data_IF_804394255930
#
_entry.id   IF_804394255930
#
_cell.length_a   1.000
_cell.length_b   1.000
_cell.length_c   1.000
_cell.angle_alpha   90.00
_cell.angle_beta   90.00
_cell.angle_gamma   90.00
#
_symmetry.space_group_name_H-M   'P 1'
#
loop_
_entity.id
_entity.type
_entity.pdbx_description
1 polymer ?
#
# COMPACT_ATOMS: atom_id res chain seq x y z
N UNK A 1 -25.48 -61.96 21.91
CA UNK A 1 -24.56 -61.12 21.68
C UNK A 1 -24.51 -59.72 21.14
N UNK A 2 -25.49 -58.70 21.30
CA UNK A 2 -25.09 -57.65 20.08
C UNK A 2 -23.63 -56.57 20.00
N UNK A 3 -23.41 -56.57 19.09
CA UNK A 3 -22.09 -55.74 18.67
C UNK A 3 -22.64 -54.20 18.34
N UNK A 4 -22.78 -53.36 19.36
CA UNK A 4 -23.24 -52.29 19.01
C UNK A 4 -21.97 -51.58 18.53
N UNK A 5 -22.01 -51.23 16.43
CA UNK A 5 -20.67 -50.35 16.21
C UNK A 5 -21.02 -48.65 16.59
N UNK A 6 -19.97 -48.32 17.10
CA UNK A 6 -20.10 -46.70 17.73
C UNK A 6 -19.38 -46.04 16.35
N UNK A 7 -19.79 -45.54 15.51
CA UNK A 7 -19.68 -44.89 14.37
C UNK A 7 -19.37 -43.60 14.94
N UNK A 8 -18.09 -42.64 15.14
CA UNK A 8 -17.29 -42.23 15.59
C UNK A 8 -17.24 -40.81 14.44
N UNK A 9 -18.43 -40.10 13.99
CA UNK A 9 -18.41 -39.29 13.03
C UNK A 9 -17.30 -37.49 13.74
N UNK A 10 -15.85 -38.21 13.05
CA UNK A 10 -15.13 -36.67 12.80
C UNK A 10 -15.94 -35.44 12.39
N UNK A 11 -16.37 -34.47 13.13
CA UNK A 11 -16.73 -33.27 12.69
C UNK A 11 -15.66 -32.53 12.39
N UNK A 12 -14.96 -32.33 11.20
CA UNK A 12 -14.37 -31.21 10.63
C UNK A 12 -14.68 -30.04 10.38
N UNK A 13 -14.42 -29.46 11.64
CA UNK A 13 -14.69 -27.79 11.48
C UNK A 13 -13.76 -26.93 10.65
N UNK A 14 -13.91 -26.91 9.43
CA UNK A 14 -13.43 -26.10 8.53
C UNK A 14 -13.58 -24.64 8.76
N UNK A 15 -11.93 -24.43 9.31
CA UNK A 15 -11.52 -23.09 9.31
C UNK A 15 -11.54 -22.08 8.51
N UNK A 16 -12.24 -21.44 8.41
CA UNK A 16 -12.09 -19.87 7.09
C UNK A 16 -11.57 -19.08 7.87
N UNK A 17 -10.22 -19.19 7.23
CA UNK A 17 -9.22 -18.47 7.98
C UNK A 17 -9.83 -17.16 6.70
N UNK A 18 -9.71 -15.69 7.27
CA UNK A 18 -9.57 -14.75 6.60
C UNK A 18 -8.34 -14.41 5.29
N UNK A 19 -8.67 -14.41 4.73
CA UNK A 19 -7.78 -14.31 3.16
C UNK A 19 -7.08 -13.28 3.13
N UNK A 20 -6.36 -12.40 3.01
CA UNK A 20 -6.22 -11.09 2.62
C UNK A 20 -6.16 -10.72 1.19
N UNK A 21 -6.61 -9.82 1.00
CA UNK A 21 -6.65 -9.51 -0.97
C UNK A 21 -6.90 -8.09 -1.35
N UNK A 22 -5.91 -8.12 -2.29
CA UNK A 22 -6.00 -6.80 -3.16
C UNK A 22 -7.39 -6.17 -3.28
N UNK A 23 -7.55 -4.82 -2.81
CA UNK A 23 -9.20 -4.76 -2.75
C UNK A 23 -9.10 -3.41 -4.48
N UNK A 24 -7.59 -2.65 -4.09
CA UNK A 24 -7.83 -1.16 -4.57
C UNK A 24 -6.33 -1.87 -5.18
N UNK A 25 -6.03 -0.48 -5.59
CA UNK A 25 -4.50 0.30 -5.87
C UNK A 25 -4.55 1.59 -5.84
N UNK A 26 -4.31 2.31 -5.04
CA UNK A 26 -4.06 3.97 -5.12
C UNK A 26 -2.95 4.12 -5.93
N UNK A 27 -2.86 4.94 -6.49
CA UNK A 27 -1.92 6.32 -7.72
C UNK A 27 -2.17 7.66 -7.02
N UNK A 28 -0.89 8.00 -7.00
CA UNK A 28 -1.04 9.95 -6.55
C UNK A 28 -0.36 9.85 -8.06
N UNK A 29 -0.82 10.77 -8.32
CA UNK A 29 -0.92 11.72 -9.98
C UNK A 29 -0.03 13.28 -9.29
N UNK A 30 1.09 13.12 -9.45
CA UNK A 30 1.48 14.79 -9.35
C UNK A 30 1.19 16.19 -9.92
N UNK A 31 0.39 15.66 -11.00
CA UNK A 31 -0.06 16.55 -12.50
C UNK A 31 0.98 17.27 -13.23
N UNK A 32 1.48 18.51 -13.33
CA UNK A 32 1.85 19.36 -13.80
C UNK A 32 1.78 20.92 -13.75
N UNK A 33 2.91 21.18 -13.00
CA UNK A 33 3.22 22.60 -12.36
C UNK A 33 4.36 23.18 -13.84
N UNK A 34 4.14 24.22 -14.07
CA UNK A 34 5.18 25.26 -14.63
C UNK A 34 5.42 25.95 -13.87
N UNK A 35 7.10 25.57 -13.78
CA UNK A 35 7.81 26.77 -12.84
C UNK A 35 8.11 28.04 -13.61
N UNK A 36 8.22 28.07 -15.02
CA UNK A 36 8.51 29.13 -15.49
C UNK A 36 7.21 30.45 -16.40
N UNK A 37 5.82 29.61 -15.71
CA UNK A 37 4.50 30.49 -15.49
C UNK A 37 4.27 30.64 -14.57
N UNK A 38 4.43 29.96 -13.30
CA UNK A 38 3.86 29.87 -11.93
C UNK A 38 2.47 28.82 -12.15
N UNK A 39 2.45 28.58 -12.88
CA UNK A 39 0.91 28.06 -13.56
C UNK A 39 0.61 26.57 -13.03
N UNK A 40 -0.35 25.76 -12.26
CA UNK A 40 -0.71 24.71 -12.08
C UNK A 40 -1.70 24.33 -13.62
N UNK A 41 -0.62 23.21 -15.02
CA UNK A 41 -1.62 23.10 -15.57
C UNK A 41 -2.01 22.03 -16.04
N UNK A 42 -1.69 21.01 -15.58
CA UNK A 42 -2.58 19.45 -14.47
C UNK A 42 -2.28 19.24 -12.61
N UNK A 43 -3.92 19.99 -12.41
CA UNK A 43 -3.85 19.29 -11.26
C UNK A 43 -3.27 17.89 -10.59
N UNK A 44 -2.65 17.72 -8.95
CA UNK A 44 -2.62 16.58 -8.37
C UNK A 44 -4.08 16.13 -8.60
N UNK A 45 -4.02 14.61 -8.92
CA UNK A 45 -5.04 13.68 -8.41
C UNK A 45 -4.50 12.14 -8.11
N UNK A 46 -5.69 11.62 -7.43
CA UNK A 46 -5.41 10.76 -6.88
C UNK A 46 -6.31 9.33 -8.06
N UNK A 47 -5.91 8.35 -8.60
CA UNK A 47 -6.23 7.11 -9.06
C UNK A 47 -6.81 5.93 -8.07
N UNK A 48 -7.51 5.37 -8.35
CA UNK A 48 -8.09 3.87 -7.75
C UNK A 48 -7.85 2.96 -9.11
N UNK A 49 -7.16 1.73 -8.99
CA UNK A 49 -7.78 0.22 -10.48
C UNK A 49 -7.91 -0.52 -9.14
N UNK A 50 -8.90 -0.93 -9.61
CA UNK A 50 -9.19 -1.71 -9.45
C UNK A 50 -8.79 -3.33 -9.93
N UNK A 51 -8.11 -4.09 -9.65
CA UNK A 51 -7.23 -5.56 -9.92
C UNK A 51 -8.63 -6.63 -10.41
N UNK A 52 -10.12 -6.55 -10.17
CA UNK A 52 -10.67 -7.78 -10.64
C UNK A 52 -11.24 -6.99 -11.45
N UNK A 53 -11.67 -5.71 -12.15
CA UNK A 53 -12.40 -5.28 -13.21
C UNK A 53 -11.27 -4.77 -13.94
N UNK A 54 -9.84 -4.69 -13.58
CA UNK A 54 -9.04 -3.77 -14.45
C UNK A 54 -9.37 -2.49 -14.85
N UNK A 55 -10.08 -1.66 -14.33
CA UNK A 55 -10.69 -0.49 -14.21
C UNK A 55 -9.50 0.50 -13.64
N UNK A 56 -9.38 1.43 -13.88
CA UNK A 56 -8.69 2.52 -13.34
C UNK A 56 -9.82 4.01 -13.43
N UNK A 57 -9.84 4.67 -12.78
CA UNK A 57 -10.55 6.01 -12.50
C UNK A 57 -10.02 7.05 -11.90
N UNK A 58 -10.00 7.94 -11.64
CA UNK A 58 -9.57 8.89 -11.20
C UNK A 58 -10.90 9.74 -9.79
N UNK A 59 -10.54 9.27 -8.71
CA UNK A 59 -11.57 9.19 -7.41
C UNK A 59 -11.25 10.64 -6.72
N UNK A 60 -10.07 11.57 -6.92
CA UNK A 60 -9.97 12.75 -6.46
C UNK A 60 -9.15 13.89 -7.00
N UNK A 61 -9.40 14.84 -6.86
CA UNK A 61 -8.12 16.00 -7.60
C UNK A 61 -7.99 16.70 -6.16
N UNK A 62 -6.73 17.16 -5.95
CA UNK A 62 -6.15 17.95 -5.32
C UNK A 62 -5.90 19.51 -5.75
N UNK A 63 -6.95 20.44 -5.67
CA UNK A 63 -6.85 21.72 -6.43
C UNK A 63 -5.80 22.92 -5.85
N UNK A 64 -4.86 23.43 -6.12
CA UNK A 64 -4.07 24.26 -6.03
C UNK A 64 -2.96 23.67 -5.66
N UNK A 65 -2.53 22.05 -5.64
CA UNK A 65 -1.71 21.41 -5.30
C UNK A 65 -0.04 22.09 -6.53
N UNK A 66 1.17 21.90 -6.10
CA UNK A 66 2.06 21.81 -7.73
C UNK A 66 2.56 20.40 -7.83
N UNK A 67 2.24 19.85 -6.43
CA UNK A 67 2.76 18.32 -6.52
C UNK A 67 2.44 17.14 -5.59
N UNK A 68 2.75 15.92 -5.56
CA UNK A 68 2.56 15.71 -4.62
C UNK A 68 3.45 14.59 -4.43
N UNK A 69 4.05 13.98 -3.02
CA UNK A 69 5.49 12.98 -2.76
C UNK A 69 4.68 12.60 -1.93
N UNK A 70 3.94 11.82 -1.48
CA UNK A 70 3.52 10.65 -0.87
C UNK A 70 1.96 10.28 -0.45
N UNK A 71 1.79 9.04 -0.07
CA UNK A 71 0.12 8.38 -0.03
C UNK A 71 0.61 7.28 0.85
N UNK A 72 0.10 7.41 2.18
CA UNK A 72 0.04 6.06 3.14
C UNK A 72 -1.47 5.72 3.54
N UNK A 73 -1.67 4.63 3.90
CA UNK A 73 -3.22 4.03 4.28
C UNK A 73 -2.94 3.91 5.87
N UNK A 74 -4.01 4.28 6.73
CA UNK A 74 -4.10 3.53 7.66
C UNK A 74 -5.38 3.06 7.94
N UNK A 75 -5.73 1.80 8.28
CA UNK A 75 -7.19 1.33 8.37
C UNK A 75 -8.18 1.77 7.44
N UNK A 76 -9.10 2.81 7.74
CA UNK A 76 -10.38 3.21 6.97
C UNK A 76 -9.95 4.91 6.61
N UNK A 77 -8.82 4.99 6.42
CA UNK A 77 -8.62 6.12 5.87
C UNK A 77 -7.10 6.13 5.34
N UNK A 78 -6.48 7.26 4.49
CA UNK A 78 -5.28 7.40 4.00
C UNK A 78 -4.81 8.56 3.72
N UNK A 79 -3.46 8.67 3.76
CA UNK A 79 -2.91 10.29 4.15
C UNK A 79 -2.03 10.50 2.36
N UNK A 80 -2.60 12.12 2.03
CA UNK A 80 -1.69 12.34 1.13
C UNK A 80 -0.39 13.65 1.48
N UNK A 81 0.74 13.96 1.32
CA UNK A 81 1.40 14.52 1.34
C UNK A 81 1.71 15.74 -0.08
N UNK A 82 1.07 16.44 -0.22
CA UNK A 82 0.68 17.46 -1.20
C UNK A 82 1.37 18.54 -1.12
N UNK A 83 2.38 19.24 -2.04
CA UNK A 83 3.07 20.22 -1.75
C UNK A 83 3.51 21.29 0.00
N UNK A 84 2.14 21.76 0.06
CA UNK A 84 2.39 22.52 1.53
C UNK A 84 0.71 21.96 2.33
N UNK A 85 0.34 20.74 2.18
CA UNK A 85 -0.67 19.93 2.78
C UNK A 85 -0.43 18.69 3.26
N UNK A 86 -1.16 18.37 4.13
CA UNK A 86 -1.60 17.08 4.50
C UNK A 86 -2.92 16.78 4.93
N UNK A 87 -3.26 15.81 3.60
CA UNK A 87 -4.75 15.81 3.20
C UNK A 87 -5.48 14.05 4.02
N UNK A 88 -6.18 14.22 4.93
CA UNK A 88 -7.07 12.60 5.43
C UNK A 88 -8.05 12.70 4.71
N UNK A 89 -7.95 11.48 4.26
CA UNK A 89 -9.48 10.88 2.94
C UNK A 89 -9.50 9.50 3.75
N UNK A 90 -11.22 9.41 3.26
CA UNK A 90 -11.97 8.42 3.65
C UNK A 90 -11.19 7.30 2.54
N UNK A 91 -11.21 5.83 2.85
CA UNK A 91 -10.31 4.73 1.89
C UNK A 91 -11.43 4.39 0.88
N UNK A 92 -12.67 4.68 1.55
CA UNK A 92 -13.47 3.61 0.71
C UNK A 92 -14.57 4.78 -0.54
N UNK A 93 -14.79 6.25 0.19
CA UNK A 93 -15.52 7.22 -0.41
C UNK A 93 -14.51 8.51 -1.19
N UNK A 94 -13.30 8.31 -0.87
CA UNK A 94 -12.43 8.69 -1.38
C UNK A 94 -12.75 10.50 -1.17
N UNK A 95 -13.11 11.21 -0.34
CA UNK A 95 -14.02 12.17 0.19
C UNK A 95 -12.51 12.96 1.57
N UNK A 96 -12.27 13.76 0.86
CA UNK A 96 -11.75 14.81 2.13
C UNK A 96 -12.11 15.05 3.34
N UNK A 97 -11.56 14.23 4.71
CA UNK A 97 -12.39 13.97 6.07
C UNK A 97 -11.88 15.52 7.01
N UNK A 98 -10.52 15.74 6.27
CA UNK A 98 -9.72 17.22 6.72
C UNK A 98 -8.44 17.05 6.24
N UNK A 99 -7.82 18.11 6.26
CA UNK A 99 -6.67 18.65 5.87
C UNK A 99 -5.61 19.95 6.94
N UNK A 100 -4.45 19.65 6.89
CA UNK A 100 -3.72 20.51 7.64
C UNK A 100 -2.42 20.94 6.60
N UNK A 101 -1.68 22.55 7.22
CA UNK A 101 -0.52 22.99 6.56
C UNK A 101 0.37 22.40 6.88
N UNK A 102 1.09 21.56 6.29
CA UNK A 102 2.51 21.31 6.27
C UNK A 102 3.42 21.99 5.49
N UNK A 103 4.05 23.06 5.10
CA UNK A 103 5.30 22.98 4.24
C UNK A 103 6.29 23.13 4.00
N UNK A 104 5.91 21.94 3.09
CA UNK A 104 7.51 21.12 2.49
C UNK A 104 7.28 19.75 2.78
N UNK A 105 5.73 19.45 3.23
CA UNK A 105 5.85 18.04 3.58
C UNK A 105 6.17 17.11 2.59
N UNK A 106 7.14 15.91 2.55
CA UNK A 106 7.65 14.83 2.07
C UNK A 106 7.19 13.64 2.00
N UNK A 107 7.44 12.52 2.84
CA UNK A 107 6.80 11.63 3.69
C UNK A 107 5.66 11.03 4.23
N UNK A 108 5.18 10.48 4.36
CA UNK A 108 4.12 10.20 5.55
C UNK A 108 4.64 8.92 6.01
N UNK A 109 4.07 8.59 7.44
CA UNK A 109 4.20 7.41 8.58
C UNK A 109 3.30 7.08 9.46
N UNK A 110 2.57 6.34 9.64
CA UNK A 110 1.57 6.39 10.90
C UNK A 110 2.07 4.81 11.71
N UNK A 111 1.84 5.52 12.92
CA UNK A 111 1.64 4.87 13.88
C UNK A 111 1.34 5.17 15.32
N UNK A 112 0.05 3.97 15.23
CA UNK A 112 -1.16 3.95 16.17
C UNK A 112 -1.98 5.48 15.99
N UNK A 113 -2.12 6.50 16.52
CA UNK A 113 -2.78 7.92 16.82
C UNK A 113 -1.92 8.79 16.21
N UNK A 114 -0.11 8.09 15.64
CA UNK A 114 0.61 9.62 15.31
C UNK A 114 0.56 9.21 13.49
N UNK A 115 0.85 10.53 12.80
CA UNK A 115 1.12 10.51 11.74
C UNK A 115 2.84 11.43 11.88
N UNK A 116 3.82 10.94 11.46
CA UNK A 116 5.19 11.31 11.20
C UNK A 116 5.00 11.86 10.05
N UNK A 117 5.40 13.16 9.38
CA UNK A 117 5.77 13.87 8.77
C UNK A 117 7.09 14.26 8.18
N UNK A 118 7.98 14.38 7.54
CA UNK A 118 9.25 14.78 7.03
C UNK A 118 9.06 16.05 6.22
N UNK A 119 9.51 16.96 6.28
CA UNK A 119 10.11 18.13 5.08
C UNK A 119 11.31 18.16 4.99
N UNK A 120 11.15 18.93 3.68
CA UNK A 120 11.92 19.79 2.99
C UNK A 120 11.75 20.34 1.41
N UNK A 121 12.11 21.36 1.33
CA UNK A 121 12.35 22.46 -0.04
C UNK A 121 13.49 22.89 -0.38
N UNK A 122 13.23 22.68 -2.00
CA UNK A 122 14.02 23.82 -2.61
C UNK A 122 14.01 25.33 -2.36
N UNK A 123 15.41 26.04 -2.03
CA UNK A 123 15.63 26.73 -1.76
C UNK A 123 14.85 27.40 -0.53
N UNK A 124 14.19 26.49 0.78
CA UNK A 124 13.45 27.02 1.58
C UNK A 124 14.28 26.09 3.22
N UNK A 125 14.31 27.31 3.96
CA UNK A 125 15.23 26.58 5.30
C UNK A 125 13.73 26.77 5.60
N UNK A 126 13.62 25.59 7.20
CA UNK A 126 12.44 25.36 8.15
C UNK A 126 13.28 25.40 9.13
N UNK A 127 12.55 25.81 10.07
CA UNK A 127 13.09 25.93 11.56
C UNK A 127 12.38 24.45 12.27
N UNK A 128 12.05 23.64 11.46
CA UNK A 128 11.86 22.42 11.81
C UNK A 128 11.63 21.30 10.39
N UNK A 129 12.03 19.97 10.47
CA UNK A 129 12.03 19.40 9.61
C UNK A 129 11.31 17.76 9.98
N UNK A 130 10.68 18.38 10.98
CA UNK A 130 10.14 16.67 11.07
C UNK A 130 8.89 16.84 12.24
N UNK A 131 7.58 16.41 11.95
CA UNK A 131 6.27 16.74 12.61
C UNK A 131 5.44 15.67 12.82
N UNK A 132 4.82 15.82 14.18
CA UNK A 132 4.10 14.77 14.55
C UNK A 132 2.42 15.30 14.33
N UNK A 133 2.19 14.64 14.24
CA UNK A 133 0.19 14.90 13.99
C UNK A 133 -0.92 14.34 14.74
N UNK A 134 -1.73 13.93 15.14
CA UNK A 134 -2.58 13.17 15.88
C UNK A 134 -3.40 12.84 14.43
N UNK A 135 -3.25 11.44 14.18
CA UNK A 135 -4.18 10.58 13.09
C UNK A 135 -5.94 10.83 13.13
N UNK A 136 -6.68 11.21 13.82
CA UNK A 136 -7.77 11.80 14.21
C UNK A 136 -8.45 13.06 13.56
N UNK A 137 -7.62 14.21 13.57
CA UNK A 137 -7.95 15.47 13.39
C UNK A 137 -6.59 15.94 12.84
N UNK A 138 -5.61 15.54 12.66
CA UNK A 138 -4.76 16.38 12.17
C UNK A 138 -3.62 17.21 12.87
N UNK A 139 -4.23 17.43 13.85
CA UNK A 139 -3.63 18.58 14.83
C UNK A 139 -1.81 18.30 15.38
N UNK A 140 -1.68 19.16 15.37
CA UNK A 140 0.26 18.82 15.73
C UNK A 140 0.30 18.72 17.00
N UNK A 141 0.75 17.53 16.92
CA UNK A 141 1.43 17.21 18.61
C UNK A 141 2.72 17.96 18.61
N UNK A 142 3.82 17.99 17.78
CA UNK A 142 4.96 18.11 18.02
C UNK A 142 5.73 18.45 16.63
N UNK A 143 6.22 19.61 16.69
CA UNK A 143 7.44 19.94 15.98
C UNK A 143 8.74 20.05 16.22
N UNK A 144 9.70 19.12 15.98
CA UNK A 144 10.88 18.95 15.80
C UNK A 144 12.14 20.60 15.31
N UNK A 145 11.85 21.02 16.01
CA UNK A 145 13.43 22.26 15.92
C UNK A 145 14.46 21.73 15.75
N UNK A 146 15.88 22.41 14.73
CA UNK A 146 16.74 21.49 14.16
C UNK A 146 17.70 21.52 15.54
N UNK A 147 17.27 21.82 16.49
CA UNK A 147 18.52 21.70 17.89
C UNK A 147 17.73 20.29 18.55
N UNK A 148 16.83 20.25 18.50
CA UNK A 148 16.32 18.81 18.79
C UNK A 148 15.32 17.71 18.29
N UNK A 149 15.31 18.28 16.87
CA UNK A 149 15.51 17.20 15.82
C UNK A 149 16.21 17.44 14.66
N UNK A 150 15.93 16.94 13.21
CA UNK A 150 16.71 16.55 12.53
C UNK A 150 17.16 18.18 11.89
N UNK A 151 18.70 18.33 12.00
CA UNK A 151 18.99 20.10 11.29
C UNK A 151 19.03 19.90 10.06
N UNK A 152 18.70 19.30 9.07
CA UNK A 152 18.66 19.28 7.36
C UNK A 152 17.20 18.57 7.18
N UNK A 153 16.96 18.80 5.91
CA UNK A 153 15.90 18.58 5.29
C UNK A 153 15.96 16.86 5.43
N UNK A 154 14.65 16.54 5.68
CA UNK A 154 14.50 15.15 5.44
C UNK A 154 13.58 14.54 4.64
N UNK A 155 14.10 13.27 4.53
CA UNK A 155 13.32 12.70 3.11
C UNK A 155 12.15 11.14 3.71
N UNK A 156 12.60 10.10 3.56
CA UNK A 156 11.86 8.89 3.37
C UNK A 156 11.77 8.37 4.64
N UNK A 157 11.39 7.61 5.30
CA UNK A 157 10.62 7.13 6.63
C UNK A 157 10.04 5.94 6.59
N UNK A 158 10.63 4.67 7.62
CA UNK A 158 10.39 3.52 7.94
C UNK A 158 10.10 3.51 9.36
N UNK A 159 9.15 2.67 9.62
CA UNK A 159 8.66 2.34 11.15
C UNK A 159 9.05 1.36 11.24
N UNK A 160 9.91 0.99 12.55
CA UNK A 160 10.05 -0.71 12.97
C UNK A 160 9.63 -0.61 14.38
N UNK A 161 8.96 -1.27 15.07
CA UNK A 161 8.70 -1.36 16.31
C UNK A 161 8.05 -0.07 16.56
N UNK A 162 8.53 0.55 17.78
CA UNK A 162 8.41 1.93 18.34
C UNK A 162 9.28 3.21 17.83
N UNK A 163 10.28 2.72 16.59
CA UNK A 163 11.16 3.59 16.27
C UNK A 163 11.02 3.78 14.77
N UNK A 164 10.76 5.33 14.78
CA UNK A 164 11.10 5.73 13.34
C UNK A 164 11.93 6.08 12.69
N UNK A 165 12.07 5.61 12.04
CA UNK A 165 13.83 5.72 11.19
C UNK A 165 13.34 6.55 9.84
N UNK A 166 14.39 7.71 9.53
CA UNK A 166 14.37 9.10 8.92
C UNK A 166 15.50 8.86 8.15
N UNK A 167 15.28 9.52 6.99
CA UNK A 167 16.75 9.79 5.87
C UNK A 167 16.71 11.08 6.28
N UNK A 168 17.89 11.66 6.98
CA UNK A 168 18.34 13.37 6.76
C UNK A 168 19.07 13.35 5.44
N UNK A 169 18.71 13.89 4.43
CA UNK A 169 19.49 14.08 3.06
C UNK A 169 19.91 15.43 2.88
N UNK A 170 19.45 16.63 2.94
CA UNK A 170 19.34 17.67 2.73
C UNK A 170 19.74 17.67 1.25
N UNK A 171 18.62 17.21 0.42
CA UNK A 171 18.49 16.91 -1.01
C UNK A 171 18.48 18.48 -1.80
N UNK A 172 17.85 19.13 -1.21
CA UNK A 172 17.56 20.82 -2.30
C UNK A 172 18.66 21.41 -1.56
N UNK A 173 19.61 21.27 -0.97
CA UNK A 173 20.78 22.12 -0.80
C UNK A 173 21.85 21.61 -1.51
N UNK A 174 22.50 21.93 -2.64
CA UNK A 174 23.46 20.88 -3.44
C UNK A 174 24.47 21.43 -2.93
N UNK A 175 25.34 19.97 -3.11
CA UNK A 175 26.98 20.63 -2.76
C UNK A 175 26.69 20.52 -1.02
N UNK A 176 26.00 20.33 -0.34
CA UNK A 176 25.48 20.18 1.25
C UNK A 176 24.91 18.89 1.25
N UNK A 177 24.78 17.69 0.80
CA UNK A 177 24.16 16.58 0.97
C UNK A 177 24.05 15.96 1.67
N UNK A 178 23.21 15.53 2.93
CA UNK A 178 23.80 14.18 4.17
C UNK A 178 23.57 12.66 3.52
N UNK A 179 24.22 12.10 4.49
CA UNK A 179 23.96 10.62 4.74
C UNK A 179 23.68 10.68 5.84
N UNK A 180 22.42 10.78 6.42
CA UNK A 180 22.65 10.47 8.04
C UNK A 180 21.00 9.43 8.12
N UNK A 181 20.79 8.31 8.85
CA UNK A 181 19.40 8.01 9.36
C UNK A 181 19.28 8.75 10.32
N UNK A 182 18.34 9.57 11.08
CA UNK A 182 17.82 9.66 12.01
C UNK A 182 16.69 8.97 12.85
N UNK A 183 16.80 8.86 14.10
CA UNK A 183 15.59 7.77 15.03
C UNK A 183 14.75 9.05 16.10
N UNK A 184 13.45 8.78 15.74
CA UNK A 184 12.64 9.07 16.42
C UNK A 184 11.50 8.05 17.20
N UNK A 185 12.22 7.99 18.53
CA UNK A 185 11.11 7.30 19.51
C UNK A 185 9.79 7.83 19.22
N UNK A 186 8.93 6.94 19.11
CA UNK A 186 7.39 7.08 18.88
C UNK A 186 6.41 6.87 20.12
N UNK A 187 7.15 6.23 21.48
CA UNK A 187 6.28 5.97 22.45
C UNK A 187 6.80 7.08 23.62
N UNK A 188 7.77 8.19 23.15
CA UNK A 188 7.85 9.34 24.30
C UNK A 188 8.10 10.91 23.34
N UNK A 189 8.19 10.89 21.75
CA UNK A 189 8.78 12.07 20.89
C UNK A 189 9.66 12.26 21.43
N UNK A 190 10.98 11.35 21.18
CA UNK A 190 12.22 12.51 21.53
C UNK A 190 12.86 11.79 20.40
N UNK A 191 13.67 12.38 19.78
CA UNK A 191 14.77 12.16 18.58
C UNK A 191 16.08 12.27 19.07
N UNK A 192 16.41 11.81 18.45
CA UNK A 192 18.33 11.39 18.62
C UNK A 192 18.64 10.34 17.76
N UNK A 193 20.09 9.51 18.20
CA UNK A 193 21.04 8.81 17.37
C UNK A 193 20.96 8.83 16.10
N UNK A 194 21.13 10.28 15.31
CA UNK A 194 22.21 10.16 14.06
C UNK A 194 23.01 9.36 13.72
N UNK A 195 22.77 8.46 13.05
CA UNK A 195 24.29 7.89 12.18
C UNK A 195 24.20 7.97 10.96
N UNK A 196 25.55 8.47 10.63
CA UNK A 196 26.14 8.93 9.37
C UNK A 196 26.53 7.40 8.54
N UNK A 197 26.00 8.18 7.35
CA UNK A 197 26.21 6.54 6.42
C UNK A 197 27.55 6.51 5.85
N UNK A 198 28.11 7.20 5.82
CA UNK A 198 29.77 7.78 5.58
C UNK A 198 30.13 8.54 4.14
N UNK A 199 31.20 8.86 4.05
CA UNK A 199 31.16 9.67 2.60
C UNK A 199 30.88 9.03 1.35
N UNK A 200 30.50 7.79 1.11
CA UNK A 200 29.70 7.28 -0.02
C UNK A 200 28.18 7.30 0.05
N UNK A 201 27.59 7.07 1.66
CA UNK A 201 26.00 7.13 1.84
C UNK A 201 25.40 8.08 1.72
N UNK A 202 25.97 9.38 1.16
CA UNK A 202 25.31 10.83 0.49
C UNK A 202 23.79 10.77 -0.17
N UNK A 203 23.38 11.33 0.53
CA UNK A 203 22.13 11.98 -0.38
C UNK A 203 21.10 10.84 -0.59
N UNK A 204 20.64 9.82 0.29
CA UNK A 204 20.10 8.72 0.12
C UNK A 204 18.26 9.52 0.07
N UNK A 205 17.79 8.54 -0.91
CA UNK A 205 16.33 8.95 -1.07
C UNK A 205 15.30 7.85 -0.69
N UNK A 206 15.34 6.68 -1.09
CA UNK A 206 14.26 5.72 0.05
C UNK A 206 14.89 4.83 0.82
N UNK A 207 14.51 4.87 1.84
CA UNK A 207 14.57 3.78 3.08
C UNK A 207 13.55 2.33 2.98
N UNK A 208 14.34 1.44 2.71
CA UNK A 208 13.27 -0.18 2.37
C UNK A 208 13.96 -0.74 3.61
N UNK A 209 12.86 -1.50 3.97
CA UNK A 209 13.52 -2.81 5.17
C UNK A 209 13.51 -3.77 4.73
N UNK A 210 14.03 -4.60 4.94
CA UNK A 210 13.87 -6.20 4.63
C UNK A 210 15.01 -6.83 5.82
N UNK A 211 13.92 -7.50 6.63
CA UNK A 211 14.67 -8.10 7.85
C UNK A 211 15.06 -7.38 8.91
N UNK A 212 16.34 -7.68 9.31
CA UNK A 212 16.61 -6.29 10.15
C UNK A 212 17.69 -5.89 10.37
N UNK A 213 17.38 -5.01 8.82
CA UNK A 213 18.23 -4.42 8.51
C UNK A 213 17.62 -3.28 7.29
N UNK A 214 17.75 -1.95 7.26
CA UNK A 214 17.21 -0.85 6.14
C UNK A 214 18.24 -0.46 5.50
N UNK A 215 17.66 -0.17 3.98
CA UNK A 215 18.92 -0.08 2.58
C UNK A 215 18.14 1.25 2.25
N UNK A 216 19.20 2.35 1.55
CA UNK A 216 19.17 2.81 1.29
C UNK A 216 19.54 3.07 -0.34
N UNK A 217 19.19 3.67 -1.48
CA UNK A 217 19.91 4.01 -3.08
C UNK A 217 20.22 5.32 -2.19
N UNK A 218 21.60 5.35 -2.87
CA UNK A 218 21.72 7.36 -2.23
C UNK A 218 22.16 7.78 -3.73
N UNK A 219 22.39 8.74 -4.10
CA UNK A 219 22.55 9.67 -5.33
C UNK A 219 23.24 10.50 -4.91
N UNK A 220 24.05 10.67 -3.91
CA UNK A 220 25.86 10.94 -3.94
C UNK A 220 25.45 13.04 -3.82
N UNK A 221 26.24 13.06 -4.98
CA UNK A 221 26.17 14.05 -5.35
C UNK A 221 26.34 14.82 -7.08
N UNK A 222 24.45 13.30 -7.23
CA UNK A 222 24.76 13.03 -8.75
C UNK A 222 24.93 12.65 -9.84
N UNK A 223 26.49 12.33 -9.40
CA UNK A 223 27.60 12.06 -10.41
C UNK A 223 27.66 10.62 -10.55
N UNK A 224 27.13 9.64 -9.24
CA UNK A 224 27.53 8.67 -9.00
C UNK A 224 26.33 7.67 -8.02
N UNK A 225 26.18 6.86 -7.57
CA UNK A 225 25.02 5.58 -6.73
C UNK A 225 25.86 5.00 -5.87
N UNK A 226 25.31 4.87 -5.04
CA UNK A 226 25.55 3.96 -3.81
C UNK A 226 24.29 2.64 -3.18
N UNK A 227 24.43 2.08 -2.51
CA UNK A 227 23.73 1.27 -2.02
C UNK A 227 24.31 1.21 -0.28
N UNK A 228 23.21 1.92 0.99
CA UNK A 228 24.02 1.54 2.30
C UNK A 228 22.70 0.89 3.26
N UNK A 229 23.34 -0.47 3.63
CA UNK A 229 22.48 -0.94 4.57
C UNK A 229 22.76 -0.38 5.79
N UNK A 230 21.47 -0.12 7.01
CA UNK A 230 21.99 -0.35 8.13
C UNK A 230 21.47 -1.40 8.89
N UNK A 231 21.94 -1.83 9.88
CA UNK A 231 21.63 -2.84 10.82
C UNK A 231 20.72 -2.10 12.12
N UNK A 232 19.82 -2.86 12.00
CA UNK A 232 18.81 -2.28 13.24
C UNK A 232 19.52 -2.52 14.62
N UNK A 233 20.04 -3.79 14.66
CA UNK A 233 20.24 -4.44 15.82
C UNK A 233 21.41 -3.87 16.21
N UNK A 234 22.56 -3.47 15.67
CA UNK A 234 23.94 -3.00 15.80
C UNK A 234 24.08 -1.64 15.77
N UNK A 235 23.20 -0.84 14.96
CA UNK A 235 22.91 0.68 14.17
C UNK A 235 24.01 0.96 13.53
N UNK A 236 24.85 0.07 12.89
CA UNK A 236 26.07 0.01 12.15
C UNK A 236 25.68 0.48 10.60
N UNK A 237 26.28 1.30 10.03
CA UNK A 237 26.03 1.31 8.76
C UNK A 237 26.85 0.35 7.68
N UNK A 238 26.46 -0.17 6.28
CA UNK A 238 27.54 0.04 5.49
C UNK A 238 27.42 -0.05 4.37
N UNK A 239 28.05 0.81 3.30
CA UNK A 239 27.92 1.35 2.04
C UNK A 239 28.70 0.33 1.03
N UNK A 240 27.76 0.30 -0.60
CA UNK A 240 28.32 -0.46 -1.45
C UNK A 240 28.40 0.37 -2.71
N UNK A 241 29.27 1.16 -3.11
CA UNK A 241 29.50 2.00 -4.29
C UNK A 241 29.29 1.41 -5.83
N UNK A 242 28.03 1.96 -6.41
CA UNK A 242 27.55 1.01 -7.82
C UNK A 242 28.60 1.66 -9.16
N UNK A 243 29.40 1.42 -9.84
CA UNK A 243 30.51 1.86 -10.74
C UNK A 243 29.40 2.30 -11.91
N UNK A 244 29.68 3.12 -12.21
CA UNK A 244 29.14 3.85 -13.82
C UNK A 244 27.25 4.14 -13.73
N UNK A 245 27.25 4.02 -12.53
CA UNK A 245 25.43 3.88 -12.55
C UNK A 245 25.33 5.27 -11.87
N UNK A 246 24.40 6.16 -12.46
CA UNK A 246 23.86 7.51 -12.12
C UNK A 246 22.54 6.94 -11.40
N UNK A 247 21.95 6.90 -10.12
CA UNK A 247 20.40 7.02 -10.14
C UNK A 247 19.78 7.92 -9.73
N UNK A 248 20.41 8.97 -9.74
CA UNK A 248 19.33 10.85 -9.76
C UNK A 248 18.21 10.77 -8.83
N UNK A 249 17.63 11.22 -9.71
CA UNK A 249 16.02 11.00 -9.49
C UNK A 249 15.10 9.81 -8.91
N UNK A 250 16.21 8.48 -9.77
CA UNK A 250 15.33 7.33 -10.53
C UNK A 250 15.36 6.82 -8.63
N UNK A 251 13.71 5.96 -9.39
CA UNK A 251 12.97 5.01 -8.25
C UNK A 251 13.38 3.89 -7.89
N UNK A 252 13.45 2.96 -6.92
CA UNK A 252 13.79 2.20 -6.11
C UNK A 252 12.78 1.21 -5.41
N UNK A 253 12.55 -0.33 -5.53
CA UNK A 253 11.92 -0.48 -4.45
C UNK A 253 12.30 -1.78 -4.18
N UNK A 254 11.41 -2.77 -3.01
CA UNK A 254 12.13 -4.04 -2.83
C UNK A 254 11.58 -4.64 -3.47
N UNK A 255 11.99 -5.67 -4.24
CA UNK A 255 11.01 -6.98 -5.02
C UNK A 255 11.60 -8.29 -4.32
N UNK A 256 11.33 -8.77 -3.89
CA UNK A 256 11.39 -10.12 -2.93
C UNK A 256 12.45 -10.16 -2.27
N UNK A 257 14.22 -10.44 -2.62
CA UNK A 257 15.27 -10.18 -1.49
C UNK A 257 16.24 -9.07 -2.24
N UNK A 258 15.60 -8.47 -3.04
CA UNK A 258 16.28 -7.36 -3.99
C UNK A 258 15.84 -5.67 -4.01
N UNK A 259 17.09 -5.20 -3.87
CA UNK A 259 16.65 -3.43 -4.28
C UNK A 259 16.43 -3.54 -5.65
N UNK A 260 15.11 -3.58 -6.67
CA UNK A 260 15.39 -3.06 -7.49
C UNK A 260 15.38 -1.82 -8.09
N UNK A 261 16.12 -0.93 -8.74
CA UNK A 261 16.53 0.70 -8.64
C UNK A 261 16.68 1.01 -10.84
N UNK A 262 15.58 1.82 -10.35
CA UNK A 262 16.24 2.68 -12.01
C UNK A 262 17.57 3.81 -12.40
N UNK A 263 17.96 3.26 -12.91
CA UNK A 263 19.61 4.50 -13.52
C UNK A 263 18.75 5.23 -14.43
N UNK A 264 18.99 6.39 -14.06
CA UNK A 264 18.27 7.94 -14.69
C UNK A 264 19.24 8.07 -15.95
N UNK A 265 17.89 8.22 -16.84
CA UNK A 265 18.14 8.36 -18.38
C UNK A 265 18.36 6.86 -18.97
N UNK A 266 18.39 5.45 -18.32
CA UNK A 266 18.73 4.17 -18.96
C UNK A 266 17.07 3.90 -19.42
N UNK A 267 17.05 2.70 -19.82
CA UNK A 267 15.81 1.90 -20.42
C UNK A 267 15.81 1.00 -19.52
N UNK A 268 16.72 0.12 -18.59
CA UNK A 268 16.96 -0.95 -17.72
C UNK A 268 17.14 -0.65 -16.24
N UNK A 269 16.27 -1.45 -15.76
CA UNK A 269 16.06 -1.19 -14.44
C UNK A 269 17.47 -2.36 -13.39
N UNK A 270 17.79 -2.28 -12.31
CA UNK A 270 19.13 -3.10 -12.11
C UNK A 270 18.93 -3.73 -10.52
N UNK A 271 19.10 -4.67 -10.39
CA UNK A 271 18.83 -5.16 -8.92
C UNK A 271 20.27 -5.03 -8.60
N UNK A 272 19.85 -5.20 -6.93
CA UNK A 272 21.18 -4.91 -6.17
C UNK A 272 20.89 -6.15 -5.11
N UNK A 273 21.47 -7.67 -4.75
CA UNK A 273 21.46 -8.52 -4.07
C UNK A 273 21.42 -7.94 -2.28
N UNK A 274 20.43 -7.77 -1.79
CA UNK A 274 20.48 -7.59 -0.30
C UNK A 274 21.47 -8.27 0.80
N UNK A 275 21.40 -9.81 0.13
CA UNK A 275 22.22 -11.20 0.99
C UNK A 275 23.61 -10.58 0.83
N UNK A 276 23.79 -11.03 -0.41
CA UNK A 276 25.68 -10.72 -0.78
C UNK A 276 25.45 -9.15 -0.43
N UNK A 277 24.97 -8.50 -0.39
CA UNK A 277 25.96 -6.78 -0.56
C UNK A 277 26.41 -6.53 -1.80
N UNK A 278 25.62 -6.88 -3.08
CA UNK A 278 26.48 -6.70 -4.42
C UNK A 278 25.60 -6.45 -5.05
N UNK A 279 25.91 -5.62 -6.32
CA UNK A 279 25.25 -4.96 -7.55
C UNK A 279 24.86 -6.41 -8.95
N UNK A 280 23.61 -7.32 -8.62
CA UNK A 280 23.95 -7.93 -9.82
C UNK A 280 23.49 -7.44 -11.15
N UNK A 281 23.10 -6.30 -11.79
CA UNK A 281 23.20 -5.80 -13.00
C UNK A 281 22.30 -6.03 -13.58
N UNK A 282 21.85 -5.94 -14.75
CA UNK A 282 20.41 -5.80 -15.43
C UNK A 282 19.15 -6.42 -14.98
N UNK A 283 17.96 -5.92 -15.07
CA UNK A 283 17.01 -6.87 -15.04
C UNK A 283 16.67 -7.44 -16.72
N UNK A 284 16.64 -8.65 -16.74
CA UNK A 284 16.26 -9.21 -18.06
C UNK A 284 14.74 -8.76 -18.04
N UNK A 285 14.28 -8.43 -19.48
CA UNK A 285 12.47 -8.56 -20.01
C UNK A 285 12.06 -7.12 -19.49
N UNK A 286 12.58 -6.67 -19.03
CA UNK A 286 11.71 -5.47 -18.38
C UNK A 286 12.67 -4.11 -19.05
N UNK A 287 12.30 -3.07 -20.42
CA UNK A 287 13.41 -2.20 -20.92
C UNK A 287 12.34 -0.98 -21.34
N UNK A 288 12.75 -0.50 -19.85
CA UNK A 288 11.92 0.70 -20.21
C UNK A 288 12.74 2.15 -18.71
N UNK A 289 12.10 3.36 -18.91
CA UNK A 289 12.82 3.83 -18.09
C UNK A 289 11.67 4.44 -17.08
N UNK A 290 11.50 4.11 -15.54
CA UNK A 290 9.90 4.61 -14.65
C UNK A 290 10.67 4.80 -13.91
N UNK A 291 9.33 5.82 -13.49
CA UNK A 291 9.70 7.21 -12.42
C UNK A 291 8.78 6.29 -10.82
N UNK A 292 8.09 5.19 -10.87
CA UNK A 292 7.91 5.27 -9.59
C UNK A 292 7.46 3.03 -9.61
N UNK A 293 8.08 2.56 -8.59
CA UNK A 293 8.09 1.15 -8.52
C UNK A 293 7.72 0.83 -7.62
N UNK A 294 6.93 -0.23 -7.20
CA UNK A 294 6.13 -1.13 -6.15
C UNK A 294 6.16 -2.61 -6.36
N UNK A 295 6.21 -3.38 -5.52
CA UNK A 295 5.87 -5.35 -5.41
C UNK A 295 4.40 -5.08 -4.70
N UNK A 296 3.37 -5.41 -5.27
CA UNK A 296 2.34 -6.05 -4.79
C UNK A 296 2.25 -7.42 -3.56
N UNK A 297 2.31 -6.86 -2.46
CA UNK A 297 3.12 -7.84 -1.23
C UNK A 297 2.13 -9.05 -1.17
N UNK A 298 1.07 -9.76 -1.86
CA UNK A 298 0.78 -10.65 -1.83
C UNK A 298 0.54 -11.52 -3.22
N UNK A 299 0.50 -11.13 -4.37
CA UNK A 299 1.13 -12.03 -5.30
C UNK A 299 2.52 -12.08 -5.84
N UNK A 300 3.18 -11.05 -5.44
CA UNK A 300 4.29 -10.48 -5.79
C UNK A 300 4.37 -9.62 -7.35
N UNK A 301 3.34 -9.29 -7.68
CA UNK A 301 3.48 -8.78 -9.05
C UNK A 301 3.99 -7.33 -8.62
N UNK A 302 4.75 -7.24 -10.19
CA UNK A 302 5.49 -5.74 -9.75
C UNK A 302 4.98 -4.88 -10.42
N UNK A 303 4.42 -3.63 -9.76
CA UNK A 303 3.81 -2.17 -10.67
C UNK A 303 5.05 -1.23 -10.98
N UNK A 304 5.09 -0.55 -12.03
CA UNK A 304 5.93 0.42 -12.46
C UNK A 304 4.98 1.45 -13.32
N UNK A 305 5.25 2.58 -12.67
CA UNK A 305 4.87 3.68 -13.80
C UNK A 305 6.13 4.50 -14.73
N UNK A 306 5.59 4.84 -15.86
CA UNK A 306 6.56 5.79 -16.79
C UNK A 306 5.38 7.16 -16.80
N UNK A 307 6.53 7.71 -17.24
CA UNK A 307 5.56 9.39 -17.18
C UNK A 307 6.60 10.21 -18.28
N UNK A 308 6.80 11.01 -18.92
CA UNK A 308 7.10 12.42 -19.69
C UNK A 308 6.90 13.34 -19.01
N UNK A 309 6.46 13.63 -17.98
CA UNK A 309 6.00 14.66 -16.59
C UNK A 309 4.85 16.12 -17.55
N UNK A 310 4.39 15.45 -18.51
CA UNK A 310 3.52 16.52 -19.22
C UNK A 310 2.26 16.18 -19.47
N UNK A 311 2.18 14.63 -19.85
CA UNK A 311 0.86 13.79 -20.23
C UNK A 311 0.93 12.70 -19.55
N UNK A 312 -0.69 12.03 -19.65
CA UNK A 312 -1.00 11.34 -19.00
C UNK A 312 0.10 9.94 -19.24
N UNK A 313 0.32 9.26 -17.44
CA UNK A 313 1.66 8.43 -17.55
C UNK A 313 1.12 7.27 -17.60
N UNK A 314 1.61 5.96 -17.60
CA UNK A 314 1.20 4.66 -17.78
C UNK A 314 1.54 3.88 -16.52
N UNK A 315 1.00 2.77 -15.75
CA UNK A 315 0.96 2.00 -14.80
C UNK A 315 1.40 0.47 -16.01
N UNK A 316 2.37 -0.22 -15.42
CA UNK A 316 2.56 -1.49 -15.96
C UNK A 316 2.47 -2.22 -14.94
N UNK A 317 2.41 -3.41 -15.37
CA UNK A 317 2.05 -4.49 -14.21
C UNK A 317 2.87 -5.85 -14.47
N UNK A 318 3.66 -6.31 -14.49
CA UNK A 318 4.56 -7.77 -14.53
C UNK A 318 4.41 -8.57 -13.31
N UNK A 319 4.80 -10.01 -14.16
CA UNK A 319 4.76 -10.72 -13.01
C UNK A 319 6.36 -10.98 -12.26
N UNK A 320 6.28 -12.39 -11.71
CA UNK A 320 7.85 -12.72 -11.31
C UNK A 320 8.55 -12.67 -11.95
N UNK A 321 8.36 -13.15 -13.72
CA UNK A 321 9.06 -13.61 -14.91
C UNK A 321 9.13 -12.57 -15.53
N UNK A 322 9.15 -11.10 -15.12
CA UNK A 322 9.01 -9.93 -15.92
C UNK A 322 8.15 -10.19 -17.23
N UNK A 323 7.48 -10.73 -17.38
CA UNK A 323 6.17 -10.89 -18.52
C UNK A 323 5.31 -9.78 -18.10
N UNK A 324 5.39 -8.53 -18.50
CA UNK A 324 4.00 -8.15 -18.59
C UNK A 324 2.59 -8.22 -18.87
N UNK A 325 2.01 -8.16 -18.07
CA UNK A 325 0.66 -8.97 -17.68
C UNK A 325 -0.70 -7.82 -17.70
N UNK A 326 -0.70 -7.26 -17.65
CA UNK A 326 -1.07 -5.74 -18.05
C UNK A 326 -0.80 -4.32 -17.59
N UNK A 327 -1.42 -3.33 -18.14
CA UNK A 327 -1.02 -2.12 -18.19
C UNK A 327 -2.71 -0.83 -18.20
N UNK A 328 -2.40 0.04 -17.61
CA UNK A 328 -3.11 1.06 -17.16
C UNK A 328 -3.01 2.76 -17.44
N UNK A 329 -3.28 3.32 -18.00
CA UNK A 329 -3.53 5.02 -18.52
C UNK A 329 -3.77 5.24 -16.58
N UNK A 330 -2.71 6.27 -16.38
CA UNK A 330 -3.20 7.03 -14.75
C UNK A 330 -2.85 8.56 -14.82
N UNK A 331 -3.01 9.38 -14.68
CA UNK A 331 -2.85 10.75 -14.68
C UNK A 331 -1.51 11.15 -14.79
N UNK A 332 -1.26 12.35 -15.04
CA UNK A 332 0.00 12.82 -15.02
C UNK A 332 1.17 12.80 -14.07
N UNK A 333 2.04 12.36 -14.23
CA UNK A 333 3.37 11.94 -13.47
C UNK A 333 3.10 10.82 -12.19
N UNK A 334 2.37 9.83 -12.53
CA UNK A 334 2.03 8.88 -11.30
C UNK A 334 3.54 8.77 -10.72
N UNK A 335 3.69 8.94 -9.40
CA UNK A 335 4.13 9.34 -8.61
C UNK A 335 4.57 8.17 -7.43
N UNK A 336 3.25 7.71 -7.06
CA UNK A 336 2.99 7.01 -5.39
C UNK A 336 2.22 5.86 -6.14
N UNK A 337 2.57 4.53 -5.55
CA UNK A 337 1.70 3.69 -6.02
C UNK A 337 1.48 3.00 -4.43
N UNK A 338 0.43 2.78 -3.94
CA UNK A 338 0.08 2.13 -2.71
C UNK A 338 -1.15 1.11 -3.00
N UNK A 339 -0.85 0.15 -1.93
CA UNK A 339 -1.64 -1.01 -1.93
C UNK A 339 -2.74 -1.35 -0.82
N UNK A 340 -4.40 -1.21 -1.09
CA UNK A 340 -5.22 -1.45 -0.08
C UNK A 340 -5.45 -2.98 0.20
N UNK A 341 -4.81 -3.77 1.00
CA UNK A 341 -4.78 -4.66 1.41
C UNK A 341 -5.88 -4.92 2.58
N UNK A 342 -6.94 -5.89 1.97
CA UNK A 342 -8.05 -6.17 2.93
C UNK A 342 -8.30 -7.56 3.30
N UNK A 343 -8.46 -7.97 4.97
CA UNK A 343 -9.00 -9.54 4.96
C UNK A 343 -10.43 -9.05 4.18
N UNK A 344 -10.69 -10.22 3.80
CA UNK A 344 -11.66 -10.86 3.23
C UNK A 344 -11.93 -11.41 4.74
N UNK A 345 -13.51 -10.55 5.55
CA UNK A 345 -14.42 -11.55 6.56
C UNK A 345 -14.82 -12.50 6.00
N UNK A 346 -14.08 -13.68 6.06
CA UNK A 346 -14.56 -15.00 5.12
C UNK A 346 -16.22 -15.04 4.87
N UNK A 347 -16.76 -14.18 4.46
CA UNK A 347 -17.87 -14.77 3.09
C UNK A 347 -17.12 -14.44 1.52
N UNK A 348 -16.53 -16.08 1.70
CA UNK A 348 -16.66 -16.04 -0.11
C UNK A 348 -17.76 -15.97 -0.45
N UNK A 349 -18.39 -15.16 -1.49
CA UNK A 349 -19.56 -15.11 -2.42
C UNK A 349 -19.40 -16.19 -2.98
N UNK A 350 -19.37 -17.37 -2.63
CA UNK A 350 -19.39 -18.92 -3.42
C UNK A 350 -20.86 -18.66 -4.50
N UNK A 351 -20.46 -18.20 -5.75
CA UNK A 351 -20.82 -18.17 -6.96
C UNK A 351 -22.24 -18.96 -6.88
N UNK A 352 -23.53 -18.61 -6.33
CA UNK A 352 -24.22 -19.52 -6.05
C UNK A 352 -24.81 -20.36 -7.17
N UNK A 353 -24.35 -21.77 -6.80
CA UNK A 353 -24.80 -22.49 -8.34
C UNK A 353 -26.66 -23.03 -8.28
N UNK A 354 -27.40 -22.53 -7.22
CA UNK A 354 -29.16 -22.21 -7.25
C UNK A 354 -29.48 -21.09 -6.73
N UNK A 355 -30.52 -21.38 -7.35
CA UNK A 355 -31.54 -19.91 -7.23
C UNK A 355 -32.80 -20.17 -6.26
N UNK A 356 -33.28 -19.36 -5.39
CA UNK A 356 -34.52 -19.22 -4.36
C UNK A 356 -35.54 -18.54 -4.93
N UNK A 357 -36.91 -19.33 -5.37
CA UNK A 357 -38.29 -18.52 -5.70
C UNK A 357 -39.71 -19.13 -5.06
N UNK A 358 -40.33 -18.14 -4.89
CA UNK A 358 -40.23 -16.61 -4.29
C UNK A 358 -39.25 -16.45 -3.19
N UNK A 359 -39.26 -15.75 -3.16
CA UNK A 359 -37.87 -14.83 -1.99
C UNK A 359 -38.53 -13.25 -2.03
N UNK A 360 -38.97 -12.71 -0.72
CA UNK A 360 -39.97 -13.26 0.22
C UNK A 360 -41.13 -13.98 -0.23
N UNK A 361 -41.38 -15.42 0.57
CA UNK A 361 -42.02 -16.46 0.72
C UNK A 361 -43.33 -16.03 1.68
N UNK A 362 -44.56 -16.60 1.27
CA UNK A 362 -45.21 -17.19 3.02
C UNK A 362 -45.48 -18.45 3.21
N UNK A 363 -45.45 -19.78 1.96
CA UNK A 363 -45.61 -21.02 2.28
C UNK A 363 -44.41 -21.62 1.73
N UNK A 364 -43.99 -21.88 0.59
CA UNK A 364 -43.24 -22.45 -0.05
C UNK A 364 -41.87 -21.72 -0.76
N UNK A 365 -40.83 -22.57 -1.00
CA UNK A 365 -39.76 -21.80 -2.16
C UNK A 365 -39.32 -23.00 -2.90
N UNK A 366 -39.06 -22.63 -3.90
CA UNK A 366 -38.02 -23.55 -4.63
C UNK A 366 -37.05 -23.22 -5.49
N UNK A 367 -36.39 -24.09 -5.34
CA UNK A 367 -34.96 -24.38 -5.17
C UNK A 367 -33.93 -24.76 -6.73
N UNK A 368 -34.10 -23.78 -7.85
CA UNK A 368 -33.54 -23.96 -9.06
C UNK A 368 -31.62 -24.51 -9.10
N UNK A 369 -31.01 -25.21 -9.77
CA UNK A 369 -29.83 -25.11 -10.12
C UNK A 369 -29.08 -26.22 -9.14
N UNK A 370 -29.73 -27.26 -8.44
CA UNK A 370 -29.13 -27.89 -7.47
C UNK A 370 -29.27 -28.86 -7.81
N UNK A 371 -28.48 -30.10 -7.65
CA UNK A 371 -28.61 -31.54 -8.44
C UNK A 371 -29.40 -32.60 -7.58
N UNK A 372 -29.53 -33.38 -8.09
CA UNK A 372 -30.84 -34.47 -7.45
C UNK A 372 -30.72 -35.16 -6.12
N UNK A 373 -29.48 -35.07 -6.00
CA UNK A 373 -28.58 -35.89 -4.57
C UNK A 373 -28.17 -35.13 -3.72
N UNK A 374 -28.25 -33.28 -3.98
CA UNK A 374 -27.89 -32.60 -3.11
C UNK A 374 -29.00 -32.38 -1.55
N UNK A 375 -28.68 -32.37 -0.65
CA UNK A 375 -29.40 -32.56 0.35
C UNK A 375 -29.19 -30.74 0.59
N UNK A 376 -30.68 -30.36 1.02
CA UNK A 376 -30.81 -29.31 1.31
C UNK A 376 -31.05 -28.78 2.91
N UNK A 377 -30.31 -28.30 3.26
CA UNK A 377 -30.79 -27.65 5.05
C UNK A 377 -31.53 -26.53 4.79
N UNK A 378 -32.51 -26.07 5.55
CA UNK A 378 -32.80 -24.56 6.28
C UNK A 378 -33.25 -24.46 7.29
N UNK A 379 -32.07 -23.50 7.64
CA UNK A 379 -31.66 -23.11 9.55
C UNK A 379 -32.19 -21.83 9.58
N UNK A 380 -32.59 -21.92 10.99
CA UNK A 380 -32.51 -20.55 11.44
C UNK A 380 -31.14 -19.36 11.83
N UNK A 381 -32.03 -18.28 12.26
CA UNK A 381 -30.64 -17.41 12.38
C UNK A 381 -29.50 -18.16 13.85
N UNK A 382 -30.12 -18.81 14.71
CA UNK A 382 -29.19 -19.39 15.64
C UNK A 382 -28.29 -20.75 14.96
N UNK A 383 -28.42 -20.87 14.04
CA UNK A 383 -27.85 -22.11 13.18
C UNK A 383 -28.32 -23.30 13.31
N UNK A 384 -29.53 -23.41 13.82
CA UNK A 384 -30.49 -24.69 14.03
C UNK A 384 -30.86 -25.18 13.05
N UNK A 385 -30.84 -26.51 12.27
CA UNK A 385 -31.61 -27.27 10.77
C UNK A 385 -32.82 -27.09 11.26
N UNK A 386 -34.06 -26.58 10.93
CA UNK A 386 -35.37 -26.47 11.39
C UNK A 386 -35.60 -27.23 9.97
N UNK A 387 -35.38 -27.86 8.91
CA UNK A 387 -35.84 -28.66 8.06
C UNK A 387 -34.34 -29.25 7.01
N UNK A 388 -34.74 -30.31 6.54
CA UNK A 388 -33.50 -31.11 5.79
C UNK A 388 -35.08 -31.57 4.86
N UNK A 389 -34.43 -31.79 3.57
CA UNK A 389 -35.12 -32.24 2.18
C UNK A 389 -33.65 -32.86 1.15
N UNK A 390 -34.34 -33.11 0.52
CA UNK A 390 -33.77 -33.57 -0.77
C UNK A 390 -34.67 -33.31 -2.21
N UNK A 391 -35.67 -32.76 -1.94
CA UNK A 391 -36.62 -32.27 -2.49
C UNK A 391 -36.18 -30.27 -3.12
N UNK A 392 -36.67 -30.40 -4.58
CA UNK A 392 -36.42 -28.89 -5.13
C UNK A 392 -37.40 -28.28 -4.50
N UNK A 393 -38.63 -28.63 -3.62
CA UNK A 393 -39.25 -27.80 -3.60
C UNK A 393 -39.90 -27.93 -1.51
N UNK A 394 -39.97 -26.95 -1.18
CA UNK A 394 -39.30 -26.85 0.28
C UNK A 394 -41.05 -26.38 0.91
N UNK A 395 -41.77 -26.70 1.74
CA UNK A 395 -42.56 -26.17 2.30
C UNK A 395 -42.61 -25.59 4.03
N UNK A 396 -42.74 -24.60 3.97
CA UNK A 396 -42.11 -24.07 5.38
C UNK A 396 -43.55 -23.08 6.15
N UNK A 397 -44.74 -23.57 5.19
CA UNK A 397 -45.82 -23.19 5.93
C UNK A 397 -46.27 -23.09 7.69
N UNK A 398 -45.47 -23.99 7.66
CA UNK A 398 -45.31 -24.26 9.63
C UNK A 398 -44.09 -23.58 10.20
N UNK A 399 -43.45 -22.61 9.32
CA UNK A 399 -42.29 -22.00 10.30
C UNK A 399 -42.65 -20.72 10.64
N UNK A 400 -42.18 -19.98 11.75
CA UNK A 400 -42.82 -18.70 11.99
C UNK A 400 -41.84 -17.75 10.62
N UNK A 401 -42.80 -16.78 11.06
CA UNK A 401 -42.28 -15.82 10.14
C UNK A 401 -40.95 -14.90 10.72
N UNK A 402 -40.10 -14.95 9.63
CA UNK A 402 -38.31 -14.52 10.22
C UNK A 402 -37.60 -14.93 8.62
N UNK A 403 -36.24 -14.75 9.10
CA UNK A 403 -34.69 -14.87 8.13
C UNK A 403 -34.55 -16.33 8.29
N UNK A 404 -34.14 -17.14 7.35
CA UNK A 404 -33.98 -18.71 7.30
C UNK A 404 -32.79 -18.52 6.31
N UNK A 405 -31.89 -19.62 6.25
CA UNK A 405 -31.25 -19.77 5.50
C UNK A 405 -30.84 -21.14 5.03
N UNK A 406 -31.14 -21.37 3.55
CA UNK A 406 -31.06 -22.40 2.75
C UNK A 406 -29.53 -23.02 2.48
N UNK A 407 -29.17 -23.90 2.73
CA UNK A 407 -27.44 -24.23 3.28
C UNK A 407 -27.68 -26.01 1.79
N UNK A 408 -26.74 -25.89 1.04
CA UNK A 408 -26.69 -26.63 0.00
C UNK A 408 -25.22 -26.94 -0.28
N UNK A 409 -24.40 -27.76 0.09
CA UNK A 409 -23.07 -28.28 -0.25
C UNK A 409 -21.77 -27.15 -0.05
N UNK A 410 -22.15 -26.24 1.17
CA UNK A 410 -21.53 -25.50 1.82
C UNK A 410 -21.69 -24.10 1.51
N UNK A 411 -23.08 -23.92 -0.01
CA UNK A 411 -23.39 -22.62 -0.16
C UNK A 411 -24.53 -22.37 0.87
N UNK A 412 -24.67 -21.45 1.09
CA UNK A 412 -26.08 -20.41 1.71
C UNK A 412 -26.59 -19.33 0.50
N UNK A 413 -27.64 -19.78 0.85
CA UNK A 413 -28.66 -18.20 0.79
C UNK A 413 -29.72 -18.05 1.52
N UNK A 414 -30.26 -16.56 1.50
CA UNK A 414 -30.51 -15.99 2.74
C UNK A 414 -32.21 -15.97 2.01
N UNK A 415 -33.56 -16.62 3.00
CA UNK A 415 -34.99 -16.69 2.77
C UNK A 415 -35.55 -15.89 3.84
N UNK A 416 -36.88 -15.08 3.47
CA UNK A 416 -37.32 -14.39 4.05
C UNK A 416 -38.76 -15.07 3.48
N UNK A 417 -38.96 -15.37 4.99
CA UNK A 417 -40.26 -15.63 5.52
C UNK A 417 -41.44 -14.93 6.12
N UNK A 418 -42.51 -14.43 5.37
CA UNK A 418 -43.22 -13.46 6.06
C UNK A 418 -44.34 -13.75 6.42
#
# INVERSE_FOLDING_TARGET
>A
MKKALITLSLFASSWSFAQNQLHQVLVVNEGFYDYQTGSIVEPVTIGSYDPISQQYQVVDTLENMRFASDLVIDGNFYYVAADSKIFKMDLNTHQEIANVACPGVRNLAVYQDKLVATRGEYLTTYDSYLHVYQTSDLQLVQAFDTITGPKWATQNIVIDGTTAYLVVNNAYDWGNEKGIIGQLNLSNLSYGNEVDLGPDGKNPDNLIKFGSALYTVNNKDWTGTSISKFELTTLTPSTVNITNAIAGCGTSALRDDKITYQISAETSLNNFDVNGMNNIGPVNGINMNFYELAQEPLSGDFYASSTDFFSTGTVYIYDASNTEIHQFAAGVSPGTIVFDIRSSAGMTETITNFSISPNPTNDIITIQGKSTNDVINLIDLNGTTVLSSNESTLDISNLPAGIYFVHINGTCQKVMKR
#
